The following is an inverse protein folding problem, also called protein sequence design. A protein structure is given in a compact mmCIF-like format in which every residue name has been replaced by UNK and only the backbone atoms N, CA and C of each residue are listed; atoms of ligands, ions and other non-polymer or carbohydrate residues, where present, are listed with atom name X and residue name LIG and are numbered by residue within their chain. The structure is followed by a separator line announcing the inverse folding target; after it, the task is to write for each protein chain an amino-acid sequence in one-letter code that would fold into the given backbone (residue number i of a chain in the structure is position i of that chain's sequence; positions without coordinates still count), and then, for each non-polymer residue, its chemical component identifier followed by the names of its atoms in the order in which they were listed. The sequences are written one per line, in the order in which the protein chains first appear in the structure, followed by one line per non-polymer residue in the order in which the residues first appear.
data_IF_356093998642
#
_entry.id   IF_356093998642
#
_cell.length_a   1.000
_cell.length_b   1.000
_cell.length_c   1.000
_cell.angle_alpha   90.00
_cell.angle_beta   90.00
_cell.angle_gamma   90.00
#
_symmetry.space_group_name_H-M   'P 1'
#
loop_
_entity.id
_entity.type
_entity.pdbx_description
1 polymer ?
#
# COMPACT_ATOMS: atom_id res chain seq x y z
N UNK A 1 -23.79 4.51 -39.07
CA UNK A 1 -23.40 5.72 -38.12
C UNK A 1 -24.32 5.40 -36.63
N UNK A 2 -23.35 4.55 -35.77
CA UNK A 2 -24.02 5.06 -34.36
C UNK A 2 -22.83 3.96 -33.90
N UNK A 3 -22.30 4.66 -32.83
CA UNK A 3 -21.59 4.54 -31.65
C UNK A 3 -20.57 2.77 -31.74
N UNK A 4 -19.13 3.48 -31.99
CA UNK A 4 -17.81 2.46 -31.80
C UNK A 4 -18.69 2.74 -29.81
N UNK A 5 -18.68 1.33 -29.49
CA UNK A 5 -18.61 0.90 -28.33
C UNK A 5 -16.90 1.16 -27.34
N UNK A 6 -17.37 2.77 -26.79
CA UNK A 6 -15.92 2.57 -26.20
C UNK A 6 -15.38 1.65 -25.31
N UNK A 7 -15.09 0.56 -25.97
CA UNK A 7 -14.47 0.06 -24.92
C UNK A 7 -13.29 0.23 -24.07
N UNK A 8 -13.32 0.24 -23.09
CA UNK A 8 -12.90 0.78 -21.73
C UNK A 8 -11.06 0.16 -22.30
N UNK A 9 -10.48 1.08 -22.51
CA UNK A 9 -9.13 0.65 -23.10
C UNK A 9 -8.15 -0.03 -21.52
N UNK A 10 -8.14 -1.22 -21.46
CA UNK A 10 -7.56 -1.75 -20.22
C UNK A 10 -6.19 -1.10 -20.45
N UNK A 11 -5.42 -1.17 -19.22
CA UNK A 11 -4.12 -1.30 -18.89
C UNK A 11 -3.07 -1.47 -20.22
N UNK A 12 -2.57 -0.46 -21.07
CA UNK A 12 -1.56 -1.12 -21.85
C UNK A 12 -0.52 -2.27 -21.06
N UNK A 13 -0.05 -3.08 -21.71
CA UNK A 13 1.41 -4.07 -21.48
C UNK A 13 2.27 -3.01 -20.62
N UNK A 14 2.71 -1.73 -21.13
CA UNK A 14 3.82 -0.98 -20.67
C UNK A 14 3.75 -0.31 -19.61
N UNK A 15 1.99 -0.43 -19.32
CA UNK A 15 2.04 0.38 -18.14
C UNK A 15 1.84 -0.55 -17.10
N UNK A 16 1.20 -1.89 -17.42
CA UNK A 16 0.99 -2.78 -16.19
C UNK A 16 2.76 -2.86 -15.45
N UNK A 17 3.80 -3.37 -16.31
CA UNK A 17 5.01 -3.62 -15.90
C UNK A 17 5.41 -2.94 -15.54
N UNK A 18 5.47 -1.65 -15.69
CA UNK A 18 5.76 -0.08 -14.61
C UNK A 18 5.33 0.04 -13.52
N UNK A 19 4.27 -0.10 -13.36
CA UNK A 19 3.61 -0.27 -12.16
C UNK A 19 4.12 -1.62 -11.12
N UNK A 20 4.11 -2.21 -11.79
CA UNK A 20 4.49 -3.50 -11.17
C UNK A 20 6.14 -3.27 -10.89
N UNK A 21 6.91 -2.45 -11.16
CA UNK A 21 8.46 -2.36 -11.18
C UNK A 21 8.42 -1.55 -10.16
N UNK A 22 7.29 -0.29 -10.16
CA UNK A 22 7.44 0.50 -9.23
C UNK A 22 7.03 0.37 -7.97
N UNK A 23 6.23 -0.66 -7.68
CA UNK A 23 5.68 -1.29 -6.44
C UNK A 23 6.79 -2.25 -5.92
N UNK A 24 7.49 -3.07 -6.44
CA UNK A 24 9.20 -3.47 -5.85
C UNK A 24 9.79 -2.70 -5.91
N UNK A 25 10.27 -1.48 -6.58
CA UNK A 25 11.15 -0.47 -6.61
C UNK A 25 10.99 -0.24 -5.10
N UNK A 26 9.82 0.41 -5.42
CA UNK A 26 9.23 1.00 -3.94
C UNK A 26 9.79 0.41 -2.42
N UNK A 27 9.81 -0.84 -2.30
CA UNK A 27 9.93 -1.75 -1.31
C UNK A 27 11.28 -1.90 -1.57
N UNK A 28 12.47 -2.31 -2.36
CA UNK A 28 13.84 -2.12 -2.34
C UNK A 28 14.20 -0.48 -1.42
N UNK A 29 13.82 0.86 -2.59
CA UNK A 29 14.10 1.98 -1.68
C UNK A 29 13.91 2.07 -0.39
N UNK A 30 13.16 1.33 0.49
CA UNK A 30 12.71 1.31 1.97
C UNK A 30 13.37 0.45 2.17
N UNK A 31 13.57 -0.54 2.09
CA UNK A 31 14.79 -1.48 2.20
C UNK A 31 16.36 -0.73 2.78
N UNK A 32 16.57 -0.45 1.56
CA UNK A 32 17.58 0.61 1.45
C UNK A 32 17.71 1.33 2.34
N UNK A 33 17.07 2.46 2.60
CA UNK A 33 17.24 3.53 3.63
C UNK A 33 16.72 3.02 4.92
N UNK A 34 15.97 1.53 5.62
CA UNK A 34 16.27 1.16 6.64
C UNK A 34 17.28 0.44 7.57
N UNK A 35 17.81 -0.52 6.01
CA UNK A 35 18.97 -1.22 6.29
C UNK A 35 20.34 -0.03 6.67
N UNK A 36 20.45 1.38 6.15
CA UNK A 36 21.72 1.69 5.99
C UNK A 36 21.89 2.24 7.65
N UNK A 37 23.24 2.32 8.17
CA UNK A 37 23.82 2.70 9.35
C UNK A 37 23.82 4.23 9.87
N UNK A 38 23.75 4.92 8.96
CA UNK A 38 24.31 6.48 8.74
C UNK A 38 23.69 7.40 9.07
N UNK A 39 21.96 7.11 9.26
CA UNK A 39 20.85 7.99 9.45
C UNK A 39 20.14 7.31 10.33
N UNK A 40 19.61 8.12 11.38
CA UNK A 40 18.06 7.93 12.21
C UNK A 40 16.87 8.49 11.24
N UNK A 41 17.30 9.54 10.46
CA UNK A 41 15.74 10.28 9.54
C UNK A 41 16.07 9.51 8.50
N UNK A 42 16.89 8.77 7.64
CA UNK A 42 16.32 8.07 7.01
C UNK A 42 16.09 6.44 7.01
N UNK A 43 16.09 6.31 8.20
CA UNK A 43 15.62 4.66 8.78
C UNK A 43 14.23 5.48 9.12
N UNK A 44 13.74 6.27 9.86
CA UNK A 44 12.43 6.80 9.88
C UNK A 44 11.61 7.22 8.89
N UNK A 45 12.63 7.59 7.65
CA UNK A 45 11.72 7.85 6.57
C UNK A 45 11.05 6.22 5.98
N UNK A 46 12.39 5.09 5.81
CA UNK A 46 12.26 3.93 5.33
C UNK A 46 11.18 3.59 6.20
N UNK A 47 11.05 3.24 7.25
CA UNK A 47 9.94 3.12 8.11
C UNK A 47 8.13 3.22 8.07
N UNK A 48 8.37 4.84 7.71
CA UNK A 48 6.94 4.94 6.73
C UNK A 48 7.32 4.19 5.37
N UNK A 49 8.18 4.41 4.42
CA UNK A 49 7.71 3.73 3.14
C UNK A 49 7.80 2.55 3.25
N UNK A 50 8.24 1.36 3.76
CA UNK A 50 8.13 0.63 3.79
C UNK A 50 6.48 -0.07 4.21
N UNK A 51 5.70 0.74 4.98
CA UNK A 51 4.83 0.65 4.89
C UNK A 51 3.95 0.84 3.83
N UNK A 52 3.86 1.93 3.33
CA UNK A 52 3.74 2.48 2.03
C UNK A 52 3.67 1.16 0.87
N UNK A 53 4.90 0.69 0.88
CA UNK A 53 5.34 -0.65 0.43
C UNK A 53 4.63 -1.96 0.55
N UNK A 54 4.01 -2.10 1.60
CA UNK A 54 3.32 -3.42 2.02
C UNK A 54 2.10 -3.30 1.39
N UNK A 55 1.37 -1.71 1.64
CA UNK A 55 0.15 -1.58 1.42
C UNK A 55 -0.16 -1.75 -0.66
N UNK A 56 1.04 -1.28 -1.08
CA UNK A 56 1.09 -1.23 -2.36
C UNK A 56 1.61 -2.96 -3.00
N UNK A 57 2.31 -3.61 -2.38
CA UNK A 57 2.19 -5.06 -2.69
C UNK A 57 1.14 -5.66 -2.58
N UNK A 58 -0.40 -5.29 -2.75
CA UNK A 58 -1.49 -5.89 -2.57
C UNK A 58 -2.07 -5.92 -3.41
N UNK A 59 -1.67 -4.69 -4.26
CA UNK A 59 -2.03 -4.80 -5.78
C UNK A 59 -1.20 -5.24 -7.25
N UNK A 60 0.07 -5.39 -6.64
CA UNK A 60 0.97 -6.64 -7.65
C UNK A 60 -0.23 -7.03 -8.28
N UNK A 61 -1.17 -8.72 -7.68
CA UNK A 61 -1.34 -9.28 -8.65
C UNK A 61 -2.35 -8.88 -9.56
N UNK A 62 -2.83 -7.01 -9.58
CA UNK A 62 -3.50 -6.72 -10.38
C UNK A 62 -2.61 -5.88 -11.50
N UNK A 63 -1.64 -6.07 -11.39
CA UNK A 63 -0.61 -5.18 -12.67
C UNK A 63 -0.30 -6.58 -14.01
N UNK A 64 -2.09 -6.68 -14.60
CA UNK A 64 -1.87 -6.98 -15.53
C UNK A 64 -2.43 -6.61 -16.79
N UNK A 65 -2.16 -6.72 -17.79
CA UNK A 65 -2.64 -6.19 -19.02
C UNK A 65 -4.01 -5.84 -19.72
N UNK A 66 -4.79 -5.29 -19.88
CA UNK A 66 -5.58 -5.22 -20.23
C UNK A 66 -7.26 -5.25 -19.05
N UNK A 67 -6.41 -4.85 -17.58
CA UNK A 67 -7.40 -4.66 -16.56
C UNK A 67 -7.93 -3.21 -16.76
N UNK A 68 -8.79 -2.75 -16.47
CA UNK A 68 -9.10 -1.29 -16.40
C UNK A 68 -8.26 -0.56 -14.86
N UNK A 69 -7.80 0.22 -14.82
CA UNK A 69 -7.31 1.09 -14.06
C UNK A 69 -7.80 1.61 -12.47
N UNK A 70 -9.24 1.79 -13.02
CA UNK A 70 -10.29 1.91 -11.76
C UNK A 70 -10.22 0.97 -10.84
N UNK A 71 -9.81 -0.41 -11.20
CA UNK A 71 -10.07 -1.74 -10.68
C UNK A 71 -8.62 -1.76 -9.46
N UNK A 72 -7.99 -1.33 -9.74
CA UNK A 72 -6.16 -1.06 -8.89
C UNK A 72 -6.91 -0.14 -7.91
N UNK A 73 -7.31 0.76 -8.08
CA UNK A 73 -7.50 1.93 -7.14
C UNK A 73 -8.79 1.95 -6.31
N UNK A 74 -9.93 1.15 -6.70
CA UNK A 74 -10.88 0.56 -5.93
C UNK A 74 -10.06 -0.99 -4.92
N UNK A 75 -9.59 -1.40 -5.16
CA UNK A 75 -8.67 -2.61 -4.33
C UNK A 75 -7.57 -1.77 -3.43
N UNK A 76 -7.09 -0.62 -4.03
CA UNK A 76 -6.51 -0.09 -3.17
C UNK A 76 -7.23 0.73 -2.02
N UNK A 77 -8.17 1.44 -2.62
CA UNK A 77 -9.13 2.04 -1.10
C UNK A 77 -9.37 0.77 -0.25
N UNK A 78 -9.62 -0.67 -0.90
CA UNK A 78 -10.34 -1.38 0.28
C UNK A 78 -9.16 -1.66 0.84
N UNK A 79 -7.60 -2.16 0.08
CA UNK A 79 -6.56 -2.37 1.57
C UNK A 79 -6.17 -1.60 2.29
N UNK A 80 -6.46 -0.07 2.00
CA UNK A 80 -6.44 0.95 2.76
C UNK A 80 -7.26 0.89 3.71
N UNK A 81 -8.75 0.87 4.08
CA UNK A 81 -9.90 0.75 4.64
C UNK A 81 -9.68 -0.07 5.47
N UNK A 82 -8.75 -1.35 5.24
CA UNK A 82 -8.26 -2.80 6.02
C UNK A 82 -7.35 -2.29 7.26
N UNK A 83 -6.52 -1.59 6.37
CA UNK A 83 -5.28 -1.28 7.44
C UNK A 83 -5.56 0.06 8.35
N UNK A 84 -6.57 0.79 7.97
CA UNK A 84 -7.28 1.73 8.95
C UNK A 84 -7.85 1.14 9.93
N UNK A 85 -8.62 0.03 9.76
CA UNK A 85 -9.76 -0.81 10.80
C UNK A 85 -9.06 -1.56 11.99
N UNK A 86 -7.79 -1.84 11.04
CA UNK A 86 -6.80 -2.88 11.88
C UNK A 86 -6.13 -1.87 12.91
N UNK A 87 -5.34 -0.80 12.50
CA UNK A 87 -4.79 0.47 12.85
C UNK A 87 -5.73 0.94 14.35
N UNK A 88 -6.66 1.25 13.80
CA UNK A 88 -7.76 1.76 14.70
C UNK A 88 -8.42 0.62 16.21
N UNK A 89 -8.28 -0.54 15.72
CA UNK A 89 -8.29 -1.84 16.30
C UNK A 89 -7.11 -1.89 17.43
N UNK A 90 -6.18 -1.89 16.99
CA UNK A 90 -4.98 -2.07 17.48
C UNK A 90 -4.60 -1.10 18.79
N UNK A 91 -4.66 0.46 18.13
CA UNK A 91 -4.45 1.16 18.91
C UNK A 91 -5.29 1.78 20.28
N UNK A 92 -6.68 1.22 19.98
CA UNK A 92 -7.90 1.47 20.98
C UNK A 92 -7.97 0.04 21.31
N UNK A 93 -7.37 -1.20 21.49
CA UNK A 93 -7.00 -2.32 21.81
C UNK A 93 -5.89 -1.96 23.13
N UNK A 94 -4.75 -1.45 22.61
CA UNK A 94 -3.52 -0.98 23.30
C UNK A 94 -4.23 0.25 24.56
N UNK A 95 -5.21 1.22 23.89
CA UNK A 95 -5.25 2.28 24.87
C UNK A 95 -6.34 1.83 25.89
N UNK A 96 -6.88 1.12 25.74
CA UNK A 96 -8.11 0.40 26.90
C UNK A 96 -7.20 -0.71 27.69
N UNK A 97 -6.28 -1.14 27.24
CA UNK A 97 -5.89 -2.63 28.19
C UNK A 97 -4.57 -1.02 28.90
N UNK A 98 -3.96 -0.48 28.60
CA UNK A 98 -3.61 0.77 29.57
C UNK A 98 -4.67 1.02 30.35
N UNK A 99 -5.18 1.45 30.42
CA UNK A 99 -6.84 1.93 31.30
C UNK A 99 -7.09 0.93 32.56
N UNK A 100 -7.13 0.10 32.00
CA UNK A 100 -7.53 -1.43 32.81
C UNK A 100 -5.85 -1.41 33.56
N UNK A 101 -5.52 -1.29 33.32
CA UNK A 101 -3.91 -1.68 34.26
C UNK A 101 -3.97 -0.56 35.20
N UNK A 102 -3.86 0.55 34.36
CA UNK A 102 -3.76 1.95 35.64
C UNK A 102 -4.73 1.42 36.67
N UNK A 103 -5.97 1.32 36.31
CA UNK A 103 -7.17 1.46 37.29
C UNK A 103 -7.34 -0.33 37.92
N UNK A 104 -6.36 -0.79 37.83
CA UNK A 104 -5.95 -2.07 38.72
C UNK A 104 -4.74 -2.28 39.43
N UNK A 105 -3.83 -1.22 39.31
CA UNK A 105 -2.55 -1.09 39.93
C UNK A 105 -2.79 -0.22 41.72
#
# INVERSE_FOLDING_TARGET
MSKDEARPSGMSASTATRLEHSIIGLGLVALALIFQPFSLTLFGVGCGLVVLAGLANNLLPLCEPGRPLGSILRIGAVVLAIFFAVALLAIGSAYLYGLYLAANR
#
